data_IF_260172610534
#
_entry.id   IF_260172610534
#
_cell.length_a   1.000
_cell.length_b   1.000
_cell.length_c   1.000
_cell.angle_alpha   90.00
_cell.angle_beta   90.00
_cell.angle_gamma   90.00
#
_symmetry.space_group_name_H-M   'P 1'
#
loop_
_entity.id
_entity.type
_entity.pdbx_description
1 polymer ?
2 non-polymer ?
3 water ?
#
# COMPACT_ATOMS: atom_id res chain seq x y z
N UNK A 10 -3.22 -20.51 -19.32
CA UNK A 10 -3.29 -19.06 -19.40
C UNK A 10 -2.35 -18.37 -18.42
N UNK A 11 -2.33 -18.87 -17.19
CA UNK A 11 -1.42 -18.39 -16.16
C UNK A 11 -0.31 -19.42 -16.00
N UNK A 12 0.94 -18.95 -15.92
CA UNK A 12 2.07 -19.88 -15.92
C UNK A 12 1.95 -20.95 -14.83
N UNK A 13 1.91 -22.20 -15.25
CA UNK A 13 1.76 -23.32 -14.33
C UNK A 13 3.14 -23.85 -13.95
N UNK A 14 3.40 -23.95 -12.65
CA UNK A 14 4.68 -24.41 -12.11
C UNK A 14 4.49 -25.81 -11.58
N UNK A 15 5.44 -26.69 -11.84
CA UNK A 15 5.31 -28.03 -11.31
C UNK A 15 5.72 -28.04 -9.85
N UNK A 16 5.06 -28.85 -9.00
CA UNK A 16 5.41 -28.81 -7.57
C UNK A 16 6.84 -29.25 -7.25
N UNK A 17 7.48 -30.05 -8.11
CA UNK A 17 8.86 -30.46 -7.85
C UNK A 17 9.83 -29.30 -7.92
N UNK A 18 9.42 -28.18 -8.48
CA UNK A 18 10.29 -27.02 -8.58
C UNK A 18 10.17 -26.10 -7.37
N UNK A 19 9.26 -26.37 -6.44
CA UNK A 19 8.97 -25.48 -5.32
C UNK A 19 9.38 -26.16 -4.03
N UNK A 20 10.14 -25.44 -3.21
CA UNK A 20 10.58 -25.88 -1.88
C UNK A 20 10.09 -24.85 -0.88
N UNK A 21 9.11 -25.22 -0.06
CA UNK A 21 8.65 -24.36 1.02
C UNK A 21 9.62 -24.51 2.19
N UNK A 22 10.02 -23.39 2.77
CA UNK A 22 11.02 -23.37 3.82
C UNK A 22 10.50 -22.85 5.15
N UNK A 23 9.86 -21.69 5.16
CA UNK A 23 9.52 -21.00 6.39
C UNK A 23 8.12 -20.41 6.25
N UNK A 24 7.29 -20.57 7.29
CA UNK A 24 6.01 -19.88 7.33
C UNK A 24 6.24 -18.41 7.61
N UNK A 25 5.62 -17.55 6.79
CA UNK A 25 5.69 -16.11 6.96
C UNK A 25 4.33 -15.46 7.15
N UNK A 26 3.24 -16.21 7.08
CA UNK A 26 1.91 -15.66 7.34
C UNK A 26 0.83 -16.68 7.07
N UNK A 27 -0.41 -16.19 7.01
CA UNK A 27 -1.57 -17.04 6.79
C UNK A 27 -2.45 -16.49 5.67
N UNK A 28 -3.14 -17.40 4.98
CA UNK A 28 -4.07 -17.07 3.94
C UNK A 28 -5.51 -17.32 4.35
N UNK A 29 -6.41 -17.16 3.37
CA UNK A 29 -7.84 -17.40 3.62
C UNK A 29 -8.07 -18.84 4.08
N UNK A 30 -7.37 -19.79 3.48
CA UNK A 30 -7.53 -21.21 3.83
C UNK A 30 -6.23 -21.91 3.46
N UNK A 31 -5.16 -21.53 4.16
CA UNK A 31 -3.82 -21.98 3.86
C UNK A 31 -2.81 -21.10 4.56
N UNK A 32 -1.55 -21.42 4.32
CA UNK A 32 -0.44 -20.66 4.89
C UNK A 32 0.33 -19.98 3.77
N UNK A 33 1.13 -18.98 4.17
CA UNK A 33 2.05 -18.29 3.26
C UNK A 33 3.48 -18.61 3.70
N UNK A 34 4.31 -18.98 2.75
CA UNK A 34 5.66 -19.43 3.01
C UNK A 34 6.68 -18.60 2.24
N UNK A 35 7.89 -18.54 2.78
CA UNK A 35 9.05 -18.23 1.96
C UNK A 35 9.63 -19.55 1.43
N UNK A 36 10.08 -19.54 0.21
CA UNK A 36 10.66 -20.74 -0.34
C UNK A 36 11.57 -20.44 -1.50
N UNK A 37 11.89 -21.49 -2.25
CA UNK A 37 12.77 -21.39 -3.41
C UNK A 37 12.07 -21.99 -4.62
N UNK A 38 12.30 -21.38 -5.78
CA UNK A 38 11.75 -21.86 -7.04
C UNK A 38 12.89 -22.21 -7.99
N UNK A 39 12.82 -23.37 -8.61
CA UNK A 39 13.85 -23.81 -9.53
C UNK A 39 13.48 -23.41 -10.96
N UNK A 46 18.24 -21.37 -8.01
CA UNK A 46 17.01 -21.26 -7.24
C UNK A 46 16.70 -19.81 -6.86
N UNK A 47 15.55 -19.31 -7.32
CA UNK A 47 15.09 -17.96 -7.04
C UNK A 47 14.25 -17.99 -5.78
N UNK A 48 14.44 -17.05 -4.84
CA UNK A 48 13.54 -17.00 -3.69
C UNK A 48 12.15 -16.53 -4.10
N UNK A 49 11.14 -17.11 -3.46
CA UNK A 49 9.74 -16.82 -3.75
C UNK A 49 8.92 -16.80 -2.47
N UNK A 50 7.73 -16.18 -2.58
CA UNK A 50 6.70 -16.30 -1.57
C UNK A 50 5.59 -17.17 -2.15
N UNK A 51 4.98 -17.98 -1.30
CA UNK A 51 4.07 -19.05 -1.70
C UNK A 51 2.83 -19.03 -0.81
N UNK A 52 1.66 -18.81 -1.41
CA UNK A 52 0.37 -18.90 -0.72
C UNK A 52 -0.33 -20.19 -1.12
N UNK A 53 -0.74 -20.98 -0.14
CA UNK A 53 -1.37 -22.25 -0.44
C UNK A 53 -2.87 -22.20 -0.15
N UNK A 54 -3.59 -23.10 -0.81
CA UNK A 54 -5.00 -23.36 -0.57
C UNK A 54 -5.14 -24.83 -0.20
N UNK A 55 -5.46 -25.08 1.07
CA UNK A 55 -5.34 -26.39 1.68
C UNK A 55 -6.62 -27.19 1.54
N UNK A 56 -6.48 -28.51 1.68
CA UNK A 56 -7.59 -29.44 1.47
C UNK A 56 -8.80 -29.05 2.32
N UNK A 57 -9.96 -29.06 1.69
CA UNK A 57 -11.19 -28.70 2.36
C UNK A 57 -11.71 -27.35 1.94
N UNK A 58 -10.96 -26.63 1.11
CA UNK A 58 -11.41 -25.34 0.64
C UNK A 58 -12.76 -25.48 -0.09
N UNK A 59 -13.57 -24.43 0.02
CA UNK A 59 -14.90 -24.37 -0.56
C UNK A 59 -14.81 -23.94 -2.02
N UNK A 60 -15.95 -24.06 -2.70
CA UNK A 60 -16.04 -23.58 -4.08
C UNK A 60 -15.75 -22.09 -4.16
N UNK A 61 -16.34 -21.30 -3.26
CA UNK A 61 -16.06 -19.86 -3.28
C UNK A 61 -14.58 -19.57 -3.08
N UNK A 62 -13.94 -20.29 -2.13
CA UNK A 62 -12.52 -20.07 -1.88
C UNK A 62 -11.68 -20.42 -3.10
N UNK A 63 -12.01 -21.51 -3.80
CA UNK A 63 -11.30 -21.84 -5.03
C UNK A 63 -11.48 -20.77 -6.09
N UNK A 64 -12.72 -20.31 -6.30
CA UNK A 64 -12.96 -19.23 -7.26
C UNK A 64 -12.14 -18.00 -6.89
N UNK A 65 -12.11 -17.62 -5.60
CA UNK A 65 -11.39 -16.41 -5.20
C UNK A 65 -9.88 -16.59 -5.38
N UNK A 66 -9.38 -17.78 -5.08
CA UNK A 66 -7.95 -18.09 -5.15
C UNK A 66 -7.46 -18.10 -6.59
N UNK A 67 -8.12 -18.85 -7.46
CA UNK A 67 -7.71 -18.87 -8.85
C UNK A 67 -8.03 -17.55 -9.53
N UNK A 68 -9.09 -16.87 -9.07
CA UNK A 68 -9.37 -15.54 -9.59
C UNK A 68 -8.26 -14.57 -9.27
N UNK A 69 -7.76 -14.63 -8.04
CA UNK A 69 -6.63 -13.81 -7.64
C UNK A 69 -5.41 -14.14 -8.50
N UNK A 70 -5.12 -15.41 -8.68
CA UNK A 70 -3.96 -15.75 -9.50
C UNK A 70 -4.13 -15.21 -10.90
N UNK A 71 -5.33 -15.34 -11.45
CA UNK A 71 -5.56 -14.92 -12.83
C UNK A 71 -5.34 -13.43 -13.03
N UNK A 72 -5.90 -12.62 -12.12
CA UNK A 72 -5.74 -11.17 -12.21
C UNK A 72 -4.29 -10.79 -11.99
N UNK A 73 -3.63 -11.40 -11.01
CA UNK A 73 -2.22 -11.11 -10.79
C UNK A 73 -1.38 -11.42 -12.02
N UNK A 74 -1.68 -12.53 -12.72
CA UNK A 74 -0.91 -12.89 -13.88
C UNK A 74 -1.06 -11.92 -15.01
N UNK A 75 -2.17 -11.18 -15.05
CA UNK A 75 -2.37 -10.18 -16.08
C UNK A 75 -1.59 -8.89 -15.80
N UNK A 76 -1.26 -8.61 -14.56
CA UNK A 76 -0.57 -7.37 -14.24
C UNK A 76 0.92 -7.50 -14.59
N UNK A 77 1.46 -6.49 -15.26
CA UNK A 77 2.91 -6.45 -15.57
C UNK A 77 3.35 -4.99 -15.39
N UNK A 78 3.84 -4.67 -14.21
CA UNK A 78 4.24 -3.30 -13.89
C UNK A 78 5.29 -3.35 -12.80
N UNK A 79 6.25 -2.41 -12.90
CA UNK A 79 7.36 -2.29 -11.96
C UNK A 79 6.92 -2.16 -10.52
N UNK A 80 5.73 -1.59 -10.29
CA UNK A 80 5.27 -1.30 -8.95
C UNK A 80 4.09 -2.15 -8.50
N UNK A 81 3.94 -3.33 -9.10
CA UNK A 81 2.94 -4.33 -8.73
C UNK A 81 3.67 -5.65 -8.52
N UNK A 82 3.34 -6.34 -7.42
CA UNK A 82 3.99 -7.62 -7.14
C UNK A 82 3.87 -8.54 -8.34
N UNK A 83 4.95 -9.23 -8.69
CA UNK A 83 5.02 -10.06 -9.88
C UNK A 83 4.70 -11.51 -9.55
N UNK A 84 3.74 -12.08 -10.29
CA UNK A 84 3.45 -13.50 -10.17
C UNK A 84 4.45 -14.32 -10.94
N UNK A 85 5.09 -15.29 -10.27
CA UNK A 85 5.93 -16.27 -10.95
C UNK A 85 5.08 -17.35 -11.59
N UNK A 86 4.06 -17.82 -10.89
CA UNK A 86 3.14 -18.76 -11.47
C UNK A 86 2.21 -19.34 -10.42
N UNK A 87 1.51 -20.40 -10.84
CA UNK A 87 0.49 -20.98 -10.01
C UNK A 87 0.65 -22.48 -10.09
N UNK A 88 0.24 -23.14 -9.02
CA UNK A 88 0.05 -24.59 -9.06
C UNK A 88 -1.45 -24.78 -8.91
N UNK A 89 -2.11 -25.17 -10.00
CA UNK A 89 -3.52 -25.50 -9.98
C UNK A 89 -3.81 -26.96 -10.32
N UNK A 90 -2.89 -27.70 -10.95
CA UNK A 90 -3.11 -29.08 -11.38
C UNK A 90 -2.82 -30.10 -10.28
N UNK A 91 -2.23 -29.67 -9.18
CA UNK A 91 -1.93 -30.55 -8.06
C UNK A 91 -2.38 -29.86 -6.78
N UNK A 92 -2.48 -30.67 -5.70
CA UNK A 92 -2.91 -30.15 -4.41
C UNK A 92 -1.76 -30.28 -3.41
N UNK A 93 -1.56 -29.28 -2.52
CA UNK A 93 -2.32 -28.04 -2.38
C UNK A 93 -2.07 -27.10 -3.55
N UNK A 94 -3.07 -26.31 -3.90
CA UNK A 94 -2.82 -25.30 -4.92
C UNK A 94 -2.01 -24.16 -4.33
N UNK A 95 -1.27 -23.45 -5.19
CA UNK A 95 -0.34 -22.44 -4.72
C UNK A 95 -0.31 -21.24 -5.65
N UNK A 96 -0.12 -20.05 -5.05
CA UNK A 96 0.20 -18.82 -5.78
C UNK A 96 1.63 -18.46 -5.42
N UNK A 97 2.49 -18.23 -6.43
CA UNK A 97 3.92 -18.05 -6.18
C UNK A 97 4.34 -16.70 -6.74
N UNK A 98 4.90 -15.83 -5.89
CA UNK A 98 5.34 -14.53 -6.34
C UNK A 98 6.84 -14.38 -6.09
N UNK A 99 7.40 -13.35 -6.71
CA UNK A 99 8.74 -12.92 -6.34
C UNK A 99 8.77 -12.70 -4.84
N UNK A 100 9.95 -12.78 -4.26
CA UNK A 100 10.13 -12.55 -2.83
C UNK A 100 10.76 -11.18 -2.63
N UNK A 101 10.22 -10.44 -1.67
CA UNK A 101 10.65 -9.07 -1.44
C UNK A 101 11.37 -9.05 -0.09
N UNK A 102 12.70 -8.87 -0.13
CA UNK A 102 13.52 -9.17 1.06
C UNK A 102 13.26 -8.22 2.23
N UNK A 103 12.86 -7.01 1.98
CA UNK A 103 12.64 -6.03 3.06
C UNK A 103 11.23 -6.05 3.63
N UNK A 104 10.35 -6.91 3.10
CA UNK A 104 9.04 -7.11 3.64
C UNK A 104 8.09 -5.96 3.45
N UNK A 105 7.11 -5.91 4.34
CA UNK A 105 6.05 -4.94 4.24
C UNK A 105 6.52 -3.55 4.65
N UNK A 106 6.01 -2.55 3.95
CA UNK A 106 6.50 -1.18 4.09
C UNK A 106 6.27 -0.60 5.48
N UNK A 107 5.12 -0.90 6.10
CA UNK A 107 4.83 -0.28 7.39
C UNK A 107 5.88 -0.69 8.43
N UNK A 108 6.14 -2.00 8.53
CA UNK A 108 7.12 -2.52 9.47
C UNK A 108 8.52 -2.07 9.10
N UNK A 109 8.82 -2.07 7.79
CA UNK A 109 10.11 -1.62 7.31
C UNK A 109 10.40 -0.21 7.78
N UNK A 110 9.49 0.74 7.57
CA UNK A 110 9.80 2.11 7.97
C UNK A 110 9.84 2.28 9.50
N UNK A 111 9.03 1.52 10.27
CA UNK A 111 9.10 1.61 11.72
C UNK A 111 10.43 1.09 12.26
N UNK A 112 11.05 0.16 11.55
CA UNK A 112 12.35 -0.38 11.94
C UNK A 112 13.52 0.41 11.41
N UNK A 113 13.28 1.40 10.58
CA UNK A 113 14.35 2.19 9.94
C UNK A 113 14.09 3.68 10.12
N UNK A 114 13.55 4.04 11.31
CA UNK A 114 13.11 5.41 11.57
C UNK A 114 14.26 6.36 11.27
N UNK A 115 13.98 7.38 10.46
CA UNK A 115 14.92 8.44 10.23
C UNK A 115 16.05 8.12 9.29
N UNK A 116 16.08 6.95 8.67
CA UNK A 116 17.26 6.48 7.95
C UNK A 116 17.32 6.93 6.50
N UNK A 117 16.26 7.54 5.97
CA UNK A 117 16.21 7.84 4.55
C UNK A 117 16.10 9.34 4.35
N UNK A 118 16.41 9.73 3.13
CA UNK A 118 16.29 11.13 2.73
C UNK A 118 14.84 11.39 2.31
N UNK A 119 14.45 12.66 2.38
CA UNK A 119 13.14 13.04 1.87
C UNK A 119 12.99 12.59 0.41
N UNK A 120 14.05 12.72 -0.39
CA UNK A 120 13.96 12.32 -1.79
C UNK A 120 13.69 10.82 -1.94
N UNK A 121 14.32 9.99 -1.12
CA UNK A 121 14.02 8.57 -1.10
C UNK A 121 12.59 8.29 -0.72
N UNK A 122 12.08 8.96 0.32
CA UNK A 122 10.69 8.73 0.74
C UNK A 122 9.71 9.11 -0.36
N UNK A 123 9.92 10.27 -0.97
CA UNK A 123 9.04 10.71 -2.05
C UNK A 123 9.15 9.75 -3.24
N UNK A 124 10.36 9.23 -3.51
CA UNK A 124 10.51 8.24 -4.55
C UNK A 124 9.67 7.00 -4.32
N UNK A 125 9.59 6.56 -3.06
CA UNK A 125 8.72 5.42 -2.77
C UNK A 125 7.25 5.73 -3.04
N UNK A 126 6.83 6.96 -2.75
CA UNK A 126 5.46 7.36 -3.03
C UNK A 126 5.18 7.45 -4.51
N UNK A 127 6.13 7.92 -5.31
CA UNK A 127 5.95 7.93 -6.76
C UNK A 127 5.74 6.53 -7.28
N UNK A 128 6.52 5.55 -6.78
CA UNK A 128 6.37 4.19 -7.23
C UNK A 128 5.02 3.60 -6.86
N UNK A 129 4.60 3.81 -5.63
CA UNK A 129 3.26 3.34 -5.21
C UNK A 129 2.20 3.96 -6.09
N UNK A 130 2.29 5.27 -6.32
CA UNK A 130 1.32 5.96 -7.16
C UNK A 130 1.28 5.43 -8.58
N UNK A 131 2.46 5.08 -9.14
CA UNK A 131 2.49 4.55 -10.51
C UNK A 131 1.83 3.17 -10.55
N UNK A 132 2.03 2.36 -9.52
CA UNK A 132 1.35 1.07 -9.46
C UNK A 132 -0.15 1.24 -9.34
N UNK A 133 -0.58 2.19 -8.53
CA UNK A 133 -2.01 2.47 -8.38
C UNK A 133 -2.62 3.04 -9.65
N UNK A 134 -1.89 3.91 -10.36
CA UNK A 134 -2.39 4.41 -11.62
C UNK A 134 -2.65 3.26 -12.58
N UNK A 135 -1.70 2.31 -12.64
CA UNK A 135 -1.86 1.13 -13.48
C UNK A 135 -3.08 0.33 -13.08
N UNK A 136 -3.21 0.01 -11.79
CA UNK A 136 -4.40 -0.73 -11.34
C UNK A 136 -5.70 -0.02 -11.72
N UNK A 137 -5.78 1.27 -11.43
CA UNK A 137 -7.01 2.02 -11.71
C UNK A 137 -7.31 2.03 -13.18
N UNK A 138 -6.30 2.19 -14.03
CA UNK A 138 -6.48 2.19 -15.47
C UNK A 138 -6.93 0.84 -15.99
N UNK A 139 -6.45 -0.25 -15.35
CA UNK A 139 -6.89 -1.61 -15.62
C UNK A 139 -8.28 -1.92 -15.03
N UNK A 140 -8.94 -0.92 -14.45
CA UNK A 140 -10.23 -1.06 -13.80
C UNK A 140 -10.20 -2.05 -12.63
N UNK A 141 -9.11 -2.04 -11.88
CA UNK A 141 -8.97 -2.80 -10.66
C UNK A 141 -9.01 -1.83 -9.47
N UNK A 142 -10.01 -2.00 -8.61
CA UNK A 142 -10.12 -1.23 -7.36
C UNK A 142 -9.50 -2.06 -6.24
N UNK A 143 -8.54 -1.48 -5.54
CA UNK A 143 -7.77 -2.23 -4.54
C UNK A 143 -8.56 -2.49 -3.28
N UNK A 144 -9.15 -1.43 -2.71
CA UNK A 144 -9.99 -1.43 -1.53
C UNK A 144 -9.28 -1.50 -0.20
N UNK A 145 -8.00 -1.90 -0.19
CA UNK A 145 -7.25 -2.08 1.05
C UNK A 145 -5.85 -1.52 0.93
N UNK A 146 -5.69 -0.37 0.30
CA UNK A 146 -4.38 0.20 0.12
C UNK A 146 -3.92 0.82 1.44
N UNK A 147 -2.77 0.37 1.92
CA UNK A 147 -2.20 0.78 3.21
C UNK A 147 -0.75 0.31 3.11
N UNK A 148 0.11 0.88 3.96
CA UNK A 148 1.52 0.47 3.91
C UNK A 148 1.72 -1.00 4.22
N UNK A 149 0.84 -1.61 5.04
CA UNK A 149 0.97 -3.03 5.33
C UNK A 149 0.77 -3.90 4.10
N UNK A 150 0.21 -3.37 3.00
CA UNK A 150 -0.01 -4.10 1.77
C UNK A 150 0.95 -3.71 0.66
N UNK A 151 2.07 -3.07 1.01
CA UNK A 151 3.09 -2.70 0.04
C UNK A 151 4.39 -3.39 0.45
N UNK A 152 5.06 -4.03 -0.49
CA UNK A 152 6.31 -4.72 -0.26
C UNK A 152 7.48 -3.92 -0.84
N UNK A 153 8.66 -4.11 -0.25
CA UNK A 153 9.84 -3.31 -0.54
C UNK A 153 10.97 -4.25 -0.94
N UNK A 154 11.56 -4.02 -2.14
CA UNK A 154 12.70 -4.84 -2.57
C UNK A 154 14.03 -4.20 -2.19
N UNK A 155 15.13 -4.87 -2.57
CA UNK A 155 16.46 -4.41 -2.19
C UNK A 155 16.91 -3.19 -2.97
N UNK A 156 16.12 -2.71 -3.92
CA UNK A 156 16.39 -1.45 -4.60
C UNK A 156 15.48 -0.34 -4.07
N UNK A 157 14.75 -0.57 -2.98
CA UNK A 157 13.81 0.37 -2.37
C UNK A 157 12.56 0.55 -3.21
N UNK A 158 12.34 -0.33 -4.19
CA UNK A 158 11.15 -0.28 -5.03
C UNK A 158 9.97 -0.84 -4.25
N UNK A 159 8.91 -0.09 -4.23
CA UNK A 159 7.65 -0.45 -3.60
C UNK A 159 6.71 -1.09 -4.58
N UNK A 160 6.18 -2.23 -4.19
CA UNK A 160 5.28 -3.00 -5.04
C UNK A 160 3.94 -3.17 -4.33
N UNK A 161 2.87 -2.64 -4.95
CA UNK A 161 1.53 -2.83 -4.42
C UNK A 161 1.18 -4.31 -4.44
N UNK A 162 0.58 -4.73 -3.34
CA UNK A 162 0.18 -6.11 -3.07
C UNK A 162 -1.13 -6.12 -2.32
N UNK A 163 -1.63 -7.30 -1.98
CA UNK A 163 -2.84 -7.42 -1.17
C UNK A 163 -2.78 -8.73 -0.40
N UNK A 164 -2.59 -8.66 0.90
CA UNK A 164 -2.50 -9.84 1.75
C UNK A 164 -3.83 -10.19 2.40
N UNK A 165 -4.90 -9.52 2.05
CA UNK A 165 -6.17 -9.71 2.74
C UNK A 165 -6.21 -8.89 4.03
N UNK A 166 -7.37 -8.94 4.68
CA UNK A 166 -7.58 -8.14 5.88
C UNK A 166 -6.84 -8.72 7.09
N UNK A 185 -11.14 -4.59 9.64
CA UNK A 185 -11.65 -3.58 8.70
C UNK A 185 -10.87 -2.28 8.86
N UNK A 186 -10.31 -1.75 7.75
CA UNK A 186 -9.37 -0.63 7.90
C UNK A 186 -10.01 0.75 7.79
N UNK A 187 -10.86 1.06 8.79
CA UNK A 187 -11.59 2.33 8.76
C UNK A 187 -10.67 3.50 8.51
N UNK A 188 -9.51 3.50 9.17
CA UNK A 188 -8.59 4.62 9.18
C UNK A 188 -7.96 4.87 7.83
N UNK A 189 -7.99 3.91 6.93
CA UNK A 189 -7.48 4.09 5.59
C UNK A 189 -8.54 4.29 4.54
N UNK A 190 -9.80 4.23 4.91
CA UNK A 190 -10.92 4.13 3.97
C UNK A 190 -11.67 5.43 3.79
N UNK A 191 -11.99 5.77 2.52
CA UNK A 191 -12.67 7.00 2.22
C UNK A 191 -14.06 7.00 2.86
N UNK A 192 -14.64 8.18 3.13
CA UNK A 192 -15.98 8.22 3.78
C UNK A 192 -17.09 7.51 3.03
N UNK A 193 -17.11 7.62 1.68
CA UNK A 193 -18.21 7.01 0.92
C UNK A 193 -18.09 5.50 0.91
N UNK A 194 -16.86 4.97 1.03
CA UNK A 194 -16.69 3.51 1.10
C UNK A 194 -17.14 3.00 2.46
N UNK A 195 -16.83 3.74 3.54
CA UNK A 195 -17.34 3.36 4.85
C UNK A 195 -18.85 3.48 4.90
N UNK A 196 -19.37 4.62 4.47
CA UNK A 196 -20.77 4.92 4.70
C UNK A 196 -21.70 4.03 3.86
N UNK A 197 -21.39 3.85 2.58
CA UNK A 197 -22.33 3.13 1.71
C UNK A 197 -21.63 2.16 0.75
N UNK A 198 -20.41 1.77 1.07
CA UNK A 198 -19.71 0.70 0.38
C UNK A 198 -19.37 1.05 -1.06
N UNK A 199 -19.15 2.32 -1.36
CA UNK A 199 -18.78 2.75 -2.68
C UNK A 199 -17.23 2.75 -2.77
N UNK A 200 -16.68 1.66 -3.27
CA UNK A 200 -15.24 1.49 -3.45
C UNK A 200 -14.92 1.73 -4.91
N UNK A 201 -14.07 2.73 -5.17
CA UNK A 201 -13.64 3.06 -6.53
C UNK A 201 -12.19 3.50 -6.50
N UNK A 202 -11.64 3.82 -7.67
CA UNK A 202 -10.28 4.33 -7.64
C UNK A 202 -10.18 5.66 -6.91
N UNK A 203 -11.29 6.39 -6.74
CA UNK A 203 -11.24 7.62 -5.95
C UNK A 203 -11.20 7.36 -4.46
N UNK A 204 -11.79 6.27 -3.98
CA UNK A 204 -11.58 5.90 -2.59
C UNK A 204 -10.18 5.35 -2.38
N UNK A 205 -9.63 4.67 -3.39
CA UNK A 205 -8.21 4.32 -3.33
C UNK A 205 -7.28 5.54 -3.26
N UNK A 206 -7.68 6.67 -3.90
CA UNK A 206 -6.90 7.92 -3.79
C UNK A 206 -6.88 8.41 -2.36
N UNK A 207 -8.03 8.38 -1.67
CA UNK A 207 -8.08 8.70 -0.25
C UNK A 207 -7.05 7.84 0.51
N UNK A 208 -7.10 6.54 0.31
CA UNK A 208 -6.17 5.62 0.97
C UNK A 208 -4.73 5.96 0.65
N UNK A 209 -4.46 6.31 -0.60
CA UNK A 209 -3.11 6.73 -0.98
C UNK A 209 -2.66 7.91 -0.16
N UNK A 210 -3.53 8.91 0.03
CA UNK A 210 -3.17 10.01 0.91
C UNK A 210 -2.74 9.53 2.29
N UNK A 211 -3.47 8.59 2.86
CA UNK A 211 -3.06 8.00 4.14
C UNK A 211 -1.68 7.33 4.03
N UNK A 212 -1.45 6.55 2.96
CA UNK A 212 -0.13 5.97 2.73
C UNK A 212 0.95 7.03 2.66
N UNK A 213 0.68 8.15 1.99
CA UNK A 213 1.66 9.24 1.97
C UNK A 213 2.02 9.67 3.38
N UNK A 214 1.04 9.81 4.24
CA UNK A 214 1.27 10.19 5.63
C UNK A 214 2.03 9.09 6.37
N UNK A 215 1.67 7.82 6.15
CA UNK A 215 2.47 6.74 6.73
C UNK A 215 3.93 6.80 6.33
N UNK A 216 4.20 7.05 5.06
CA UNK A 216 5.60 7.02 4.63
C UNK A 216 6.36 8.18 5.25
N UNK A 217 5.79 9.39 5.20
CA UNK A 217 6.50 10.58 5.66
C UNK A 217 6.71 10.60 7.18
N UNK A 218 5.94 9.78 7.91
CA UNK A 218 6.06 9.64 9.36
C UNK A 218 6.81 8.38 9.78
N UNK A 219 7.37 7.63 8.81
CA UNK A 219 8.04 6.37 9.13
C UNK A 219 7.10 5.40 9.86
N UNK A 220 5.86 5.31 9.38
CA UNK A 220 4.97 4.27 9.80
C UNK A 220 4.20 4.58 11.08
N UNK A 221 3.95 5.85 11.36
CA UNK A 221 3.07 6.16 12.49
C UNK A 221 1.66 5.66 12.24
N UNK A 222 0.95 5.34 13.31
CA UNK A 222 -0.42 4.89 13.17
C UNK A 222 -1.34 6.08 12.87
N UNK A 223 -2.04 6.09 11.75
CA UNK A 223 -2.92 7.20 11.43
C UNK A 223 -3.88 7.47 12.57
N UNK A 224 -4.01 8.73 12.93
CA UNK A 224 -4.92 9.22 13.96
C UNK A 224 -4.52 8.73 15.34
N UNK A 225 -3.34 8.16 15.50
CA UNK A 225 -2.85 7.69 16.79
C UNK A 225 -3.89 6.88 17.54
N UNK A 226 -4.22 7.25 18.77
CA UNK A 226 -5.04 6.40 19.59
C UNK A 226 -6.52 6.61 19.40
N UNK A 227 -6.94 7.51 18.50
CA UNK A 227 -8.38 7.65 18.28
C UNK A 227 -8.99 6.31 17.92
N UNK A 228 -10.19 6.04 18.47
CA UNK A 228 -10.94 4.86 18.09
C UNK A 228 -11.50 5.02 16.67
N UNK A 229 -11.95 3.90 16.10
CA UNK A 229 -12.54 3.97 14.76
C UNK A 229 -13.70 4.96 14.69
N UNK A 230 -14.59 4.96 15.70
CA UNK A 230 -15.71 5.90 15.66
C UNK A 230 -15.23 7.34 15.81
N UNK A 231 -14.22 7.57 16.66
CA UNK A 231 -13.66 8.93 16.78
C UNK A 231 -13.02 9.40 15.48
N UNK A 232 -12.33 8.49 14.75
CA UNK A 232 -11.77 8.87 13.44
C UNK A 232 -12.87 9.33 12.48
N UNK A 233 -13.94 8.54 12.35
CA UNK A 233 -15.02 8.89 11.44
C UNK A 233 -15.70 10.19 11.84
N UNK A 234 -15.90 10.39 13.15
CA UNK A 234 -16.48 11.64 13.67
C UNK A 234 -15.57 12.83 13.33
N UNK A 235 -14.27 12.68 13.54
CA UNK A 235 -13.33 13.75 13.23
C UNK A 235 -13.36 14.10 11.75
N UNK A 236 -13.34 13.08 10.90
CA UNK A 236 -13.31 13.30 9.45
C UNK A 236 -14.59 13.98 8.98
N UNK A 237 -15.72 13.60 9.56
CA UNK A 237 -16.99 14.23 9.18
C UNK A 237 -17.09 15.66 9.70
N UNK A 238 -16.50 15.96 10.85
CA UNK A 238 -16.42 17.29 11.42
C UNK A 238 -15.42 18.18 10.65
N UNK A 239 -14.63 17.63 9.72
CA UNK A 239 -13.71 18.39 8.89
C UNK A 239 -12.24 18.30 9.31
N UNK A 240 -11.92 17.61 10.39
CA UNK A 240 -10.52 17.49 10.77
C UNK A 240 -9.77 16.58 9.81
N UNK A 241 -8.47 16.83 9.68
CA UNK A 241 -7.58 16.02 8.88
C UNK A 241 -6.25 15.82 9.61
N UNK A 242 -5.57 14.75 9.27
CA UNK A 242 -4.26 14.49 9.86
C UNK A 242 -3.35 15.71 9.70
N UNK A 243 -2.61 16.08 10.75
CA UNK A 243 -1.68 17.20 10.66
C UNK A 243 -0.41 16.81 9.90
N UNK A 244 0.37 17.83 9.54
CA UNK A 244 1.54 17.54 8.74
C UNK A 244 2.53 16.69 9.54
N UNK A 245 3.16 15.73 8.89
CA UNK A 245 4.34 15.08 9.49
C UNK A 245 5.46 16.08 9.72
N UNK A 246 6.37 15.70 10.61
CA UNK A 246 7.61 16.44 10.76
C UNK A 246 8.44 16.29 9.49
N UNK A 247 9.16 17.35 9.13
CA UNK A 247 10.10 17.33 8.00
C UNK A 247 9.42 16.98 6.68
N UNK A 248 8.21 17.50 6.48
CA UNK A 248 7.43 17.11 5.32
C UNK A 248 7.44 18.23 4.31
N UNK A 249 7.83 17.99 3.07
CA UNK A 249 7.75 19.03 2.04
C UNK A 249 6.32 19.59 1.97
N UNK A 250 6.24 20.92 1.84
CA UNK A 250 4.93 21.56 1.68
C UNK A 250 4.14 20.94 0.54
N UNK A 251 4.79 20.69 -0.59
CA UNK A 251 4.06 20.16 -1.75
C UNK A 251 3.47 18.79 -1.45
N UNK A 252 4.18 17.97 -0.65
CA UNK A 252 3.70 16.65 -0.31
C UNK A 252 2.50 16.72 0.63
N UNK A 253 2.53 17.61 1.62
CA UNK A 253 1.37 17.79 2.48
C UNK A 253 0.15 18.31 1.69
N UNK A 254 0.36 19.30 0.83
CA UNK A 254 -0.72 19.80 -0.02
C UNK A 254 -1.35 18.67 -0.81
N UNK A 255 -0.51 17.78 -1.38
CA UNK A 255 -1.05 16.68 -2.17
C UNK A 255 -1.85 15.71 -1.30
N UNK A 256 -1.33 15.33 -0.13
CA UNK A 256 -2.10 14.39 0.70
C UNK A 256 -3.44 15.01 1.11
N UNK A 257 -3.45 16.31 1.41
CA UNK A 257 -4.67 16.99 1.78
C UNK A 257 -5.72 16.94 0.67
N UNK A 258 -5.30 17.08 -0.59
CA UNK A 258 -6.24 17.01 -1.70
C UNK A 258 -6.80 15.61 -1.86
N UNK A 259 -6.02 14.59 -1.52
CA UNK A 259 -6.54 13.24 -1.56
C UNK A 259 -7.64 13.02 -0.55
N UNK A 260 -7.73 13.86 0.47
CA UNK A 260 -8.72 13.72 1.54
C UNK A 260 -9.89 14.69 1.42
N UNK A 261 -10.19 15.13 0.19
CA UNK A 261 -11.43 15.85 -0.05
C UNK A 261 -12.62 14.96 0.24
N UNK A 262 -13.61 15.53 0.94
CA UNK A 262 -14.83 14.80 1.24
C UNK A 262 -15.57 14.43 -0.03
N UNK A 263 -15.63 15.36 -0.99
CA UNK A 263 -16.31 15.17 -2.27
C UNK A 263 -15.38 14.39 -3.18
N UNK A 264 -15.77 13.16 -3.49
CA UNK A 264 -14.89 12.27 -4.25
C UNK A 264 -14.48 12.86 -5.59
N UNK A 265 -15.40 13.59 -6.24
CA UNK A 265 -15.08 14.18 -7.54
C UNK A 265 -13.99 15.24 -7.46
N UNK A 266 -13.69 15.78 -6.29
CA UNK A 266 -12.68 16.81 -6.17
C UNK A 266 -11.28 16.27 -5.99
N UNK A 267 -11.13 14.98 -5.71
CA UNK A 267 -9.83 14.45 -5.46
C UNK A 267 -9.05 14.32 -6.77
N UNK A 268 -7.72 14.37 -6.70
CA UNK A 268 -6.92 14.09 -7.89
C UNK A 268 -7.13 12.66 -8.37
N UNK A 269 -6.92 12.45 -9.67
CA UNK A 269 -6.82 11.10 -10.18
C UNK A 269 -5.40 10.62 -9.98
N UNK A 270 -5.19 9.32 -10.08
CA UNK A 270 -3.83 8.81 -9.93
C UNK A 270 -2.89 9.37 -11.01
N UNK A 271 -3.39 9.65 -12.20
CA UNK A 271 -2.50 10.26 -13.21
C UNK A 271 -1.97 11.60 -12.70
N UNK A 272 -2.84 12.40 -12.05
CA UNK A 272 -2.42 13.69 -11.51
C UNK A 272 -1.36 13.51 -10.43
N UNK A 273 -1.57 12.52 -9.55
CA UNK A 273 -0.65 12.25 -8.45
C UNK A 273 0.72 11.86 -8.98
N UNK A 274 0.77 10.90 -9.93
CA UNK A 274 2.05 10.47 -10.51
C UNK A 274 2.77 11.64 -11.15
N UNK A 275 2.05 12.43 -11.95
CA UNK A 275 2.65 13.58 -12.60
C UNK A 275 3.30 14.54 -11.62
N UNK A 276 2.58 14.89 -10.57
CA UNK A 276 3.09 15.81 -9.54
C UNK A 276 4.32 15.23 -8.86
N UNK A 277 4.25 13.98 -8.43
CA UNK A 277 5.37 13.40 -7.73
C UNK A 277 6.58 13.31 -8.65
N UNK A 278 6.36 12.93 -9.90
CA UNK A 278 7.46 12.89 -10.85
C UNK A 278 8.11 14.27 -11.03
N UNK A 279 7.31 15.33 -11.08
CA UNK A 279 7.87 16.65 -11.31
C UNK A 279 8.64 17.13 -10.07
N UNK A 280 8.15 16.78 -8.89
CA UNK A 280 8.85 17.15 -7.68
C UNK A 280 10.20 16.46 -7.59
N UNK A 281 10.24 15.16 -7.91
CA UNK A 281 11.49 14.42 -7.83
C UNK A 281 12.50 14.95 -8.84
N UNK A 282 12.02 15.29 -10.04
CA UNK A 282 12.93 15.70 -11.11
C UNK A 282 13.47 17.10 -10.90
N UNK A 283 12.80 17.91 -10.07
CA UNK A 283 13.24 19.24 -9.63
C UNK A 283 13.35 19.23 -8.11
N UNK A 284 14.34 18.52 -7.57
CA UNK A 284 14.29 18.16 -6.15
C UNK A 284 14.39 19.34 -5.21
N UNK A 285 14.87 20.51 -5.65
CA UNK A 285 14.85 21.67 -4.76
C UNK A 285 13.42 22.00 -4.34
N UNK A 286 12.43 21.55 -5.12
CA UNK A 286 11.02 21.79 -4.80
C UNK A 286 10.63 21.16 -3.47
N UNK A 287 11.33 20.11 -3.05
CA UNK A 287 11.03 19.42 -1.81
C UNK A 287 11.69 20.05 -0.60
N UNK A 288 12.54 21.06 -0.77
CA UNK A 288 13.23 21.67 0.35
C UNK A 288 12.33 22.62 1.16
N UNK A 289 11.25 23.15 0.56
CA UNK A 289 10.28 23.99 1.25
C UNK A 289 9.39 23.09 2.09
N UNK A 290 9.44 23.22 3.41
CA UNK A 290 8.74 22.32 4.30
C UNK A 290 7.47 22.98 4.85
N UNK A 291 6.43 22.16 5.02
CA UNK A 291 5.25 22.62 5.74
C UNK A 291 5.60 22.79 7.21
N UNK A 292 4.98 23.78 7.84
CA UNK A 292 5.12 23.98 9.27
C UNK A 292 4.62 22.77 10.05
N UNK A 293 5.38 22.35 11.04
CA UNK A 293 4.97 21.29 11.94
C UNK A 293 4.38 21.92 13.21
N UNK A 294 3.18 21.48 13.60
CA UNK A 294 2.50 22.04 14.77
C UNK A 294 3.02 21.33 16.00
N UNK A 295 3.78 22.00 16.86
CA UNK A 295 4.32 21.31 18.02
C UNK A 295 3.17 20.89 18.94
N UNK A 296 3.22 19.64 19.38
CA UNK A 296 2.31 19.17 20.40
C UNK A 296 2.86 19.40 21.81
N UNK A 297 4.13 19.76 21.92
CA UNK A 297 4.82 19.99 23.19
C UNK A 297 5.74 21.19 23.02
N UNK A 298 5.74 22.05 24.04
CA UNK A 298 6.62 23.21 24.08
C UNK A 298 7.71 22.93 25.11
N UNK A 299 8.97 23.14 24.69
CA UNK A 299 10.12 23.09 25.57
C UNK A 299 10.75 24.47 25.51
N UNK A 300 10.79 25.15 26.65
CA UNK A 300 11.39 26.47 26.78
C UNK A 300 12.76 26.31 27.44
N UNK A 301 13.81 26.75 26.76
CA UNK A 301 15.13 26.88 27.35
C UNK A 301 15.67 28.26 27.07
N UNK A 302 16.60 28.76 27.90
CA UNK A 302 17.21 30.07 27.62
C UNK A 302 18.17 30.05 26.43
X LIG B 1 7.52 -11.21 -0.48
X LIG B 1 -1.99 -10.81 -4.00
X LIG B 1 3.97 -12.16 -0.73
X LIG B 1 2.19 -12.67 -2.42
X LIG B 1 1.31 -11.61 -2.62
X LIG B 1 -0.01 -11.81 -3.03
X LIG B 1 -0.78 -10.61 -3.45
X LIG B 1 -4.16 -10.15 -4.76
X LIG B 1 -8.25 -10.21 -6.62
X LIG B 1 -7.00 -9.74 -6.87
X LIG B 1 -3.18 -7.74 -5.78
X LIG B 1 -0.47 -13.12 -3.12
X LIG B 1 0.36 -14.18 -2.83
X LIG B 1 1.70 -13.99 -2.48
X LIG B 1 3.64 -12.12 1.54
X LIG B 1 3.06 -12.21 3.97
X LIG B 1 0.86 -12.74 4.62
X LIG B 1 7.03 -11.29 0.79
X LIG B 1 7.87 -10.94 1.94
X LIG B 1 -0.28 -9.49 -3.35
X LIG B 1 6.53 -11.55 -1.28
X LIG B 1 -5.02 -9.25 -5.41
X LIG B 1 -7.30 -10.00 -4.70
X LIG B 1 -9.32 -10.58 -7.60
X LIG B 1 -4.54 -8.05 -5.91
X LIG B 1 -2.66 -6.42 -6.25
X LIG B 1 -2.31 -8.64 -5.14
X LIG B 1 5.72 -11.66 0.79
X LIG B 1 2.58 -15.17 -2.15
X LIG B 1 2.69 -12.30 2.63
X LIG B 1 2.15 -12.42 4.97
X LIG B 1 1.36 -12.63 2.38
X LIG B 1 5.36 -11.84 -0.54
X LIG B 1 -2.80 -9.84 -4.65
X LIG B 1 -1.52 -6.56 -6.90
X LIG B 1 -3.51 -5.75 -7.02
X LIG B 1 -2.43 -5.60 -5.24
X LIG B 1 3.47 -12.51 -1.95
X LIG B 1 -6.38 -9.61 -5.64
X LIG B 1 -8.44 -10.36 -5.25
X LIG B 1 3.15 -12.30 0.30
X LIG B 1 0.44 -12.85 3.35
X LIG B 1 4.91 -11.78 1.84
X LIG B 1 -2.39 -11.75 -3.95
X LIG B 1 1.67 -10.59 -2.48
X LIG B 1 -4.57 -11.06 -4.36
X LIG B 1 -6.50 -9.49 -7.81
X LIG B 1 -1.50 -13.31 -3.43
X LIG B 1 -0.04 -15.19 -2.86
X LIG B 1 4.09 -11.96 4.22
X LIG B 1 0.09 -12.92 5.37
X LIG B 1 8.92 -10.92 1.67
X LIG B 1 7.74 -11.66 2.75
X LIG B 1 7.61 -9.96 2.34
X LIG B 1 6.65 -11.59 -2.36
X LIG B 1 -7.11 -9.99 -3.63
X LIG B 1 -8.91 -11.12 -8.46
X LIG B 1 -9.83 -9.69 -7.98
X LIG B 1 -10.07 -11.22 -7.13
X LIG B 1 -5.23 -7.38 -6.42
X LIG B 1 -1.25 -8.37 -5.05
X LIG B 1 3.01 -15.10 -1.15
X LIG B 1 3.42 -15.26 -2.84
X LIG B 1 2.04 -16.11 -2.19
X LIG B 1 2.45 -12.35 6.02
X LIG B 1 0.98 -12.74 1.37
X LIG B 1 4.21 -12.67 -2.62
#
# INVERSE_FOLDING_TARGET
>A
GDPNQAVLKFTTEIHPSCVTRQKVIGAGEFGEVYKGMLKTSSGKKEVPVAIKTLKAGYTEKQRVDFLGEAGIMGQFSHHNIIRLEGVISKYKPMMIITEYMENGALDKFLREKDGEFSVLQLVGMLRGIAAGMKYLANMNYVHRDLAARNILVNSNLVCKVSDFGLSRVLEDDPEATYTTSGGKIPIRWTAPEAISYRKFTSASDVWSFGIVMWEVMTYGERPYWELSNHEVMKAINDGFRLPTPMDCPSAIYQLMMQCWQQERARRPKFADIVSILDKLIRAPDSLKTLADFDPRVSIRLPSTSG
>B hetero
1 R0T N1 N3 C4 C5 C6 C7 C8 C10 C13 C15 C17 C20 C21 C22 C24 C26 C28 N C O C1 C11 C12 C14 C16 C18 C19 C2 C23 C25 C27 C29 C3 C9 F F1 F2 N2 N4 N5 N6 N7 N8 H6 H5 H7 H12 H15 H16 H20 H22 H1 H2 H H3 H8 H11 H10 H9 H13 H14 H19 H17 H18 H21 H23 H4
#
